data_IF_745476799234
#
_entry.id   IF_745476799234
#
_cell.length_a   1.000
_cell.length_b   1.000
_cell.length_c   1.000
_cell.angle_alpha   90.00
_cell.angle_beta   90.00
_cell.angle_gamma   90.00
#
_symmetry.space_group_name_H-M   'P 1'
#
loop_
_entity.id
_entity.type
_entity.pdbx_description
1 polymer ?
#
# COMPACT_ATOMS: atom_id res chain seq x y z
N UNK A 1 42.57 31.45 8.62
CA UNK A 1 42.79 31.75 7.52
C UNK A 1 42.85 31.24 6.93
N UNK A 2 42.14 31.39 5.69
CA UNK A 2 42.21 30.24 4.28
C UNK A 2 41.24 31.32 3.33
N UNK A 3 41.83 31.88 2.52
CA UNK A 3 41.21 33.03 1.41
C UNK A 3 41.21 32.37 0.06
N UNK A 4 40.12 32.12 -0.80
CA UNK A 4 39.28 31.31 -1.79
C UNK A 4 38.40 31.78 -2.36
N UNK A 5 39.08 32.11 -3.81
CA UNK A 5 37.89 33.33 -4.21
C UNK A 5 36.97 33.24 -5.39
N UNK A 6 36.32 34.25 -6.12
CA UNK A 6 35.18 34.28 -7.10
C UNK A 6 35.52 33.22 -7.99
N UNK A 7 33.96 32.59 -8.19
CA UNK A 7 33.52 32.31 -9.60
C UNK A 7 33.72 31.26 -10.45
N UNK A 8 32.57 30.60 -10.56
CA UNK A 8 32.20 29.32 -11.38
C UNK A 8 31.18 28.93 -11.84
N UNK A 9 30.42 29.51 -12.63
CA UNK A 9 29.03 29.01 -13.00
C UNK A 9 29.31 27.52 -13.77
N UNK A 10 28.95 26.23 -13.01
CA UNK A 10 28.37 25.27 -14.37
C UNK A 10 26.87 25.02 -13.14
N UNK A 11 25.93 24.87 -14.38
CA UNK A 11 24.93 24.17 -14.01
C UNK A 11 25.18 22.50 -14.79
N UNK A 12 24.56 21.87 -14.09
CA UNK A 12 24.44 20.34 -14.57
C UNK A 12 23.06 19.75 -13.82
N UNK A 13 22.01 19.42 -14.64
CA UNK A 13 20.65 18.84 -14.56
C UNK A 13 21.34 17.62 -13.77
N UNK A 14 20.20 17.28 -12.69
CA UNK A 14 20.24 16.12 -12.07
C UNK A 14 19.11 15.96 -12.68
N UNK A 15 18.91 14.30 -13.20
CA UNK A 15 18.09 14.04 -13.60
C UNK A 15 17.07 13.06 -12.13
N UNK A 16 15.87 13.44 -12.27
CA UNK A 16 15.18 12.61 -11.32
C UNK A 16 14.55 11.44 -12.05
N UNK A 17 15.30 10.30 -11.21
CA UNK A 17 15.72 9.27 -10.97
C UNK A 17 13.98 8.51 -10.38
N UNK A 18 13.14 7.98 -11.88
CA UNK A 18 11.67 7.74 -11.32
C UNK A 18 12.50 6.26 -10.67
N UNK A 19 12.10 5.83 -9.15
CA UNK A 19 12.43 4.42 -9.05
C UNK A 19 11.00 3.97 -9.37
N UNK A 20 10.58 2.62 -10.37
CA UNK A 20 9.71 1.73 -10.50
C UNK A 20 9.48 1.16 -9.41
N UNK A 21 8.50 1.40 -9.07
CA UNK A 21 7.34 -0.21 -7.92
C UNK A 21 7.94 -0.88 -7.83
N UNK A 22 8.43 -2.45 -7.12
CA UNK A 22 8.45 -3.27 -7.85
C UNK A 22 6.91 -4.58 -7.77
N UNK A 23 5.80 -3.70 -7.74
CA UNK A 23 4.29 -4.60 -8.12
C UNK A 23 4.74 -4.88 -9.86
N UNK A 24 3.97 -5.42 -10.40
CA UNK A 24 3.74 -5.94 -11.24
C UNK A 24 2.49 -5.18 -11.81
N UNK A 25 2.21 -4.07 -12.18
CA UNK A 25 1.84 -2.86 -12.88
C UNK A 25 0.64 -3.53 -13.78
N UNK A 26 -0.70 -4.13 -13.63
CA UNK A 26 -1.75 -4.67 -14.33
C UNK A 26 -1.06 -3.70 -16.04
N UNK A 27 -0.54 -4.64 -16.59
CA UNK A 27 -0.12 -4.55 -18.52
C UNK A 27 -1.58 -4.53 -19.18
N UNK A 28 -2.89 -3.84 -19.43
CA UNK A 28 -3.48 -3.95 -20.91
C UNK A 28 -2.62 -3.65 -21.72
N UNK A 29 -2.41 -5.35 -22.30
CA UNK A 29 -1.98 -5.47 -23.49
C UNK A 29 -2.76 -4.64 -25.02
N UNK A 30 -2.17 -3.93 -25.44
CA UNK A 30 -2.89 -3.01 -26.77
C UNK A 30 -1.71 -3.51 -27.55
N UNK A 31 -3.20 -4.81 -28.71
CA UNK A 31 -2.39 -5.35 -29.82
C UNK A 31 -2.31 -4.19 -31.12
N UNK A 32 -1.11 -4.36 -32.11
CA UNK A 32 -0.89 -3.62 -33.14
C UNK A 32 -2.43 -3.91 -34.39
N UNK A 33 -2.19 -2.28 -34.54
CA UNK A 33 -3.19 -1.96 -35.89
C UNK A 33 -3.16 -3.04 -37.77
N UNK A 34 -3.98 -2.71 -37.71
CA UNK A 34 -4.01 -2.62 -39.32
C UNK A 34 -5.53 -1.54 -39.98
N UNK A 35 -4.74 -0.57 -40.70
CA UNK A 35 -5.38 0.19 -41.13
C UNK A 35 -6.48 0.13 -42.87
N UNK A 36 -7.79 0.29 -42.61
CA UNK A 36 -8.55 1.21 -43.53
C UNK A 36 -9.84 0.78 -43.43
N UNK A 37 -10.87 2.14 -43.87
CA UNK A 37 -11.60 2.31 -44.77
C UNK A 37 -12.79 3.25 -43.85
N UNK A 38 -12.90 4.14 -44.48
CA UNK A 38 -14.02 5.43 -44.14
C UNK A 38 -15.28 4.92 -43.67
N UNK A 39 -15.84 5.57 -42.65
CA UNK A 39 -17.34 4.96 -41.40
C UNK A 39 -17.24 5.94 -40.97
N UNK A 40 -18.63 6.52 -40.28
CA UNK A 40 -18.68 7.55 -39.57
C UNK A 40 -17.90 7.18 -38.33
N UNK A 41 -17.39 8.41 -38.09
CA UNK A 41 -16.20 8.81 -36.59
C UNK A 41 -17.08 7.85 -34.96
N UNK A 42 -16.59 7.30 -34.99
CA UNK A 42 -17.01 6.78 -33.58
C UNK A 42 -16.85 8.07 -32.35
N UNK A 43 -17.45 8.79 -31.86
CA UNK A 43 -17.74 9.78 -30.76
C UNK A 43 -16.57 8.86 -29.85
N UNK A 44 -15.80 9.51 -29.60
CA UNK A 44 -14.55 9.19 -28.43
C UNK A 44 -14.95 9.42 -26.97
N UNK A 45 -15.87 8.43 -26.48
CA UNK A 45 -16.43 8.50 -25.23
C UNK A 45 -15.14 8.89 -24.21
N UNK A 46 -14.98 9.41 -23.60
CA UNK A 46 -14.13 10.35 -22.99
C UNK A 46 -14.22 8.90 -21.78
N UNK A 47 -13.08 8.31 -21.41
CA UNK A 47 -13.14 7.36 -20.08
C UNK A 47 -14.00 8.19 -18.68
N UNK A 48 -14.85 7.90 -18.50
CA UNK A 48 -15.65 8.18 -16.73
C UNK A 48 -14.96 8.07 -15.76
N UNK A 49 -13.89 9.15 -15.26
CA UNK A 49 -13.56 9.06 -13.87
C UNK A 49 -14.49 8.87 -13.03
N UNK A 50 -14.30 7.59 -12.02
CA UNK A 50 -15.52 7.17 -10.87
C UNK A 50 -15.05 8.43 -10.18
N UNK A 51 -16.10 8.93 -9.44
CA UNK A 51 -15.95 9.82 -8.74
C UNK A 51 -16.16 9.21 -6.80
N UNK A 52 -14.58 9.30 -6.26
CA UNK A 52 -14.21 8.89 -5.23
C UNK A 52 -15.43 8.77 -4.15
N UNK A 53 -16.50 10.08 -3.93
CA UNK A 53 -17.38 9.55 -3.10
C UNK A 53 -18.66 9.20 -3.60
N UNK A 54 -19.69 8.49 -3.12
CA UNK A 54 -21.12 7.83 -3.72
C UNK A 54 -21.85 8.17 -2.81
N UNK A 55 -21.81 8.76 -1.58
CA UNK A 55 -23.01 9.26 -0.34
C UNK A 55 -23.32 8.23 0.23
N UNK A 56 -23.40 6.84 -0.25
CA UNK A 56 -24.15 5.84 0.19
C UNK A 56 -24.02 5.22 1.70
N UNK A 57 -22.70 5.91 2.39
CA UNK A 57 -22.19 5.79 4.04
C UNK A 57 -22.70 6.99 5.11
N UNK A 58 -23.42 8.33 4.13
CA UNK A 58 -23.91 9.47 4.78
C UNK A 58 -24.96 8.92 6.03
N UNK A 59 -25.70 7.68 6.11
CA UNK A 59 -26.70 7.06 7.08
C UNK A 59 -25.82 6.50 7.91
N UNK A 60 -24.47 6.68 8.23
CA UNK A 60 -23.87 5.87 8.95
C UNK A 60 -23.91 4.15 8.75
N UNK A 61 -23.80 4.11 7.72
CA UNK A 61 -23.84 2.13 7.41
C UNK A 61 -22.71 1.74 6.47
N UNK A 62 -22.16 1.63 6.34
CA UNK A 62 -21.37 0.53 5.30
C UNK A 62 -21.70 -0.88 4.79
N UNK A 63 -20.33 -1.28 3.84
CA UNK A 63 -20.77 -2.29 3.19
C UNK A 63 -19.79 -3.52 3.29
N UNK A 64 -19.36 -4.69 4.12
CA UNK A 64 -18.40 -5.66 4.44
C UNK A 64 -18.29 -6.06 3.00
N UNK A 65 -17.24 -6.65 2.84
CA UNK A 65 -16.50 -7.64 1.52
C UNK A 65 -17.56 -8.18 0.79
N UNK A 66 -18.36 -8.94 2.04
CA UNK A 66 -19.25 -9.95 1.94
C UNK A 66 -20.65 -9.07 1.33
N UNK A 67 -20.44 -7.52 0.69
CA UNK A 67 -21.93 -7.03 0.43
C UNK A 67 -22.50 -7.17 1.69
N UNK A 68 -22.67 -7.37 2.92
CA UNK A 68 -23.54 -7.41 3.70
C UNK A 68 -23.28 -5.40 4.53
N UNK A 69 -24.43 -5.02 4.90
CA UNK A 69 -24.46 -3.82 4.97
C UNK A 69 -24.56 -3.62 7.01
N UNK A 70 -23.63 -3.19 7.25
CA UNK A 70 -23.58 -3.03 8.80
C UNK A 70 -23.36 -1.19 9.29
N UNK A 71 -23.67 -1.44 10.54
CA UNK A 71 -23.50 0.17 10.87
C UNK A 71 -21.86 0.62 10.87
N UNK A 72 -21.64 1.71 11.36
CA UNK A 72 -19.93 1.93 11.34
C UNK A 72 -19.25 1.82 12.43
N UNK A 73 -19.67 2.14 13.56
CA UNK A 73 -19.29 1.21 14.72
C UNK A 73 -19.03 -0.20 14.79
N UNK A 74 -19.37 -0.99 14.02
CA UNK A 74 -19.63 -2.41 14.19
C UNK A 74 -18.13 -2.35 14.35
N UNK A 75 -17.50 -3.66 15.33
CA UNK A 75 -16.12 -4.22 15.24
C UNK A 75 -15.51 -4.90 13.96
N UNK A 76 -16.18 -5.11 12.83
CA UNK A 76 -15.69 -5.42 11.45
C UNK A 76 -14.59 -4.23 11.16
N UNK A 77 -15.67 -3.12 11.14
CA UNK A 77 -14.72 -1.55 10.62
C UNK A 77 -13.70 -1.05 11.64
N UNK A 78 -14.48 -1.21 12.78
CA UNK A 78 -13.03 -0.73 14.09
C UNK A 78 -11.89 -1.53 13.61
N UNK A 79 -12.04 -2.78 13.55
CA UNK A 79 -10.89 -3.12 12.91
C UNK A 79 -9.70 -3.12 11.77
N UNK A 80 -10.70 -3.58 10.72
CA UNK A 80 -9.94 -2.69 9.27
C UNK A 80 -9.60 -1.13 9.33
N UNK A 81 -10.34 -0.56 10.32
CA UNK A 81 -10.07 1.10 10.21
C UNK A 81 -8.61 1.45 11.46
N UNK A 82 -8.28 0.54 12.32
CA UNK A 82 -7.16 0.84 13.01
C UNK A 82 -6.05 -0.09 11.70
N UNK A 83 -5.73 -1.10 11.08
CA UNK A 83 -5.46 -1.45 10.98
C UNK A 83 -4.65 -0.57 9.76
N UNK A 84 -6.19 0.23 8.91
CA UNK A 84 -5.62 1.01 7.96
C UNK A 84 -4.36 2.72 8.34
N UNK A 85 -5.24 2.49 9.59
CA UNK A 85 -4.21 3.81 10.38
C UNK A 85 -3.00 3.53 10.80
N UNK A 86 -2.90 2.12 11.06
CA UNK A 86 -1.27 1.38 11.49
C UNK A 86 -0.55 1.47 10.09
N UNK A 87 -1.20 0.77 8.72
CA UNK A 87 -0.53 1.21 8.07
C UNK A 87 -0.25 2.50 7.63
N UNK A 88 -1.21 4.06 7.64
CA UNK A 88 -0.75 5.26 7.43
C UNK A 88 0.73 5.75 7.86
N UNK A 89 0.35 4.92 9.78
CA UNK A 89 1.56 5.65 10.41
C UNK A 89 3.11 5.18 9.84
N UNK A 90 2.86 3.58 9.07
CA UNK A 90 3.75 3.21 9.04
C UNK A 90 4.37 3.71 7.78
N UNK A 91 3.01 4.35 6.84
CA UNK A 91 3.91 5.16 5.70
C UNK A 91 4.25 6.87 5.92
N UNK A 92 3.87 6.79 7.10
CA UNK A 92 4.59 8.70 7.51
C UNK A 92 6.19 8.40 8.24
N UNK A 93 6.37 7.14 8.96
CA UNK A 93 7.46 6.97 9.40
C UNK A 93 8.47 6.42 8.66
N UNK A 94 8.03 5.64 7.05
CA UNK A 94 9.13 5.31 5.92
C UNK A 94 9.68 6.75 5.56
N UNK A 95 8.88 7.98 5.12
CA UNK A 95 9.16 9.25 4.77
C UNK A 95 10.24 10.22 5.63
N UNK A 96 10.51 9.40 6.98
CA UNK A 96 11.19 9.97 7.67
C UNK A 96 12.66 9.13 7.92
N UNK A 97 12.54 8.48 6.66
CA UNK A 97 13.87 7.40 6.83
C UNK A 97 14.86 8.49 5.62
N UNK A 98 15.37 8.85 6.07
CA UNK A 98 17.21 9.63 5.62
C UNK A 98 18.39 8.78 5.07
N UNK A 99 18.36 7.50 5.49
CA UNK A 99 19.17 6.11 5.02
C UNK A 99 18.45 5.68 3.72
N UNK A 100 19.79 5.63 2.92
CA UNK A 100 19.67 5.04 1.29
C UNK A 100 19.82 3.70 1.54
N UNK A 101 19.16 2.63 1.31
CA UNK A 101 19.65 1.19 1.12
C UNK A 101 19.04 0.35 2.37
N UNK A 102 19.22 0.60 3.28
CA UNK A 102 19.21 -0.06 4.41
C UNK A 102 17.68 -1.13 4.01
N UNK A 103 17.47 -2.49 4.67
CA UNK A 103 16.16 -4.06 4.08
C UNK A 103 14.95 -3.09 4.88
N UNK A 104 15.31 -2.65 6.04
CA UNK A 104 13.97 -2.43 6.48
C UNK A 104 13.02 -1.45 5.80
N UNK A 105 13.44 -0.27 4.65
CA UNK A 105 12.31 -0.10 4.23
C UNK A 105 11.83 -1.06 2.96
N UNK A 106 12.39 -2.02 2.41
CA UNK A 106 11.55 -3.01 1.57
C UNK A 106 10.95 -4.00 2.46
N UNK A 107 11.20 -3.95 4.12
CA UNK A 107 10.11 -4.98 4.31
C UNK A 107 8.99 -4.04 4.98
N UNK A 108 9.28 -3.07 5.78
CA UNK A 108 7.87 -2.16 5.69
C UNK A 108 7.13 -1.78 5.11
N UNK A 109 7.38 -1.86 3.20
CA UNK A 109 6.61 -2.40 1.92
C UNK A 109 5.75 -2.99 2.16
N UNK A 110 6.88 -4.58 2.44
CA UNK A 110 5.96 -5.68 2.58
C UNK A 110 4.64 -5.40 3.42
N UNK A 111 5.23 -4.96 4.99
CA UNK A 111 4.65 -5.16 5.95
C UNK A 111 2.95 -4.32 5.31
N UNK A 112 3.25 -3.21 4.62
CA UNK A 112 1.92 -2.23 4.33
C UNK A 112 1.26 -3.26 3.23
N UNK A 113 1.63 -4.18 2.59
CA UNK A 113 1.06 -4.94 1.19
C UNK A 113 0.40 -5.87 2.60
N UNK A 114 1.17 -6.53 2.91
CA UNK A 114 0.20 -7.47 4.30
C UNK A 114 -1.05 -7.39 4.75
N UNK A 115 -0.92 -5.64 5.37
CA UNK A 115 -1.54 -5.44 6.18
C UNK A 115 -3.34 -4.88 5.33
N UNK A 116 -2.50 -4.39 4.30
CA UNK A 116 -3.82 -4.82 3.26
C UNK A 116 -4.76 -6.04 2.98
N UNK A 117 -3.48 -6.93 3.17
CA UNK A 117 -4.38 -8.48 2.95
C UNK A 117 -4.92 -8.44 4.09
N UNK A 118 -5.08 -8.36 5.09
CA UNK A 118 -5.05 -8.37 6.56
C UNK A 118 -6.47 -7.71 6.69
N UNK A 119 -6.42 -6.11 6.30
CA UNK A 119 -8.16 -5.71 6.10
C UNK A 119 -9.02 -5.98 5.01
N UNK A 120 -8.56 -7.13 4.61
CA UNK A 120 -9.38 -7.71 3.09
C UNK A 120 -9.94 -8.98 3.95
N UNK A 121 -9.37 -9.71 4.85
CA UNK A 121 -9.80 -10.84 5.44
C UNK A 121 -10.35 -10.29 6.52
N UNK A 122 -10.06 -9.10 7.33
CA UNK A 122 -10.82 -8.87 8.01
C UNK A 122 -12.19 -7.82 8.17
N UNK A 123 -12.82 -7.34 6.89
CA UNK A 123 -13.68 -6.52 5.94
C UNK A 123 -14.26 -8.46 5.39
N UNK A 124 -14.15 -9.39 5.28
CA UNK A 124 -14.72 -10.58 5.17
C UNK A 124 -15.32 -11.29 6.23
N UNK A 125 -16.37 -11.15 7.01
CA UNK A 125 -16.96 -11.78 7.99
C UNK A 125 -17.23 -13.32 7.65
N UNK A 126 -16.19 -14.42 8.51
CA UNK A 126 -16.86 -15.85 8.56
C UNK A 126 -18.47 -16.50 8.32
N UNK A 127 -19.50 -15.08 9.09
CA UNK A 127 -20.67 -15.52 9.48
C UNK A 127 -21.49 -15.30 7.99
N UNK A 128 -21.31 -14.40 7.33
CA UNK A 128 -21.23 -14.02 6.04
C UNK A 128 -20.77 -14.05 4.56
N UNK A 129 -19.75 -14.90 4.99
CA UNK A 129 -18.58 -15.26 4.06
C UNK A 129 -19.74 -16.40 3.12
N UNK A 130 -19.19 -16.43 1.64
CA UNK A 130 -19.40 -17.48 0.51
C UNK A 130 -18.08 -17.73 0.08
N UNK A 131 -17.89 -19.60 -0.05
CA UNK A 131 -16.69 -20.62 -0.24
C UNK A 131 -15.83 -19.14 -1.15
N UNK A 132 -16.26 -18.59 -2.21
CA UNK A 132 -15.14 -17.55 -2.78
C UNK A 132 -14.67 -16.96 -2.26
N UNK A 133 -15.71 -16.23 -1.42
CA UNK A 133 -15.03 -14.67 -0.85
C UNK A 133 -13.65 -15.67 0.44
N UNK A 134 -14.11 -16.26 0.82
CA UNK A 134 -12.96 -17.27 1.79
C UNK A 134 -11.62 -17.56 0.97
N UNK A 135 -11.88 -18.22 -0.49
CA UNK A 135 -10.85 -18.30 -0.82
C UNK A 135 -9.81 -17.02 -1.39
N UNK A 136 -10.36 -16.28 -1.41
CA UNK A 136 -9.74 -14.38 -2.23
C UNK A 136 -9.33 -14.24 -0.60
N UNK A 137 -9.62 -14.38 0.36
CA UNK A 137 -9.63 -13.64 1.63
C UNK A 137 -9.10 -14.74 2.70
N UNK A 138 -8.27 -15.85 2.78
CA UNK A 138 -7.27 -16.64 2.89
C UNK A 138 -6.37 -16.34 3.10
N UNK A 139 -5.21 -16.19 4.46
CA UNK A 139 -4.45 -15.68 4.93
C UNK A 139 -3.53 -16.78 5.82
N UNK A 140 -2.17 -16.63 5.00
CA UNK A 140 -1.37 -17.81 5.23
C UNK A 140 -0.42 -16.92 6.61
N UNK A 141 -0.05 -18.25 7.23
CA UNK A 141 1.37 -18.08 7.58
C UNK A 141 2.55 -17.62 7.59
N UNK A 142 2.85 -17.76 5.93
CA UNK A 142 4.02 -16.97 6.08
C UNK A 142 4.72 -15.71 6.59
N UNK A 143 3.71 -14.94 6.26
CA UNK A 143 4.23 -13.34 6.91
C UNK A 143 4.24 -13.30 7.98
N UNK A 144 3.62 -14.42 9.18
CA UNK A 144 4.17 -14.88 10.88
C UNK A 144 5.58 -14.98 10.60
N UNK A 145 6.05 -16.34 9.99
CA UNK A 145 7.50 -16.75 9.64
C UNK A 145 8.20 -15.76 9.15
N UNK A 146 8.02 -14.83 8.07
CA UNK A 146 9.04 -13.56 8.00
C UNK A 146 9.23 -12.83 9.05
N UNK A 147 7.88 -12.49 9.66
CA UNK A 147 8.17 -11.58 11.13
C UNK A 147 9.36 -11.98 12.00
N UNK A 148 8.91 -13.29 12.39
CA UNK A 148 9.94 -13.96 13.14
C UNK A 148 11.29 -14.15 12.66
N UNK A 149 11.71 -14.26 11.90
CA UNK A 149 12.97 -13.96 11.17
C UNK A 149 13.56 -12.90 11.17
N UNK A 150 12.96 -11.75 10.99
CA UNK A 150 13.35 -10.56 11.06
C UNK A 150 13.66 -9.96 12.51
N UNK A 151 12.58 -10.23 13.54
CA UNK A 151 12.93 -10.07 14.79
C UNK A 151 14.19 -10.38 15.52
N UNK A 152 14.20 -11.89 15.45
CA UNK A 152 15.37 -12.70 15.11
C UNK A 152 16.35 -12.15 14.65
N UNK A 153 16.70 -11.66 13.64
CA UNK A 153 18.00 -10.82 12.78
C UNK A 153 18.32 -9.73 13.77
N UNK A 154 17.63 -8.83 13.66
CA UNK A 154 17.44 -7.61 14.70
C UNK A 154 17.95 -7.58 15.73
N UNK A 155 17.59 -8.71 17.11
CA UNK A 155 18.01 -8.54 17.91
C UNK A 155 19.43 -8.86 18.23
N UNK A 156 19.60 -10.23 17.14
CA UNK A 156 21.41 -10.51 17.28
C UNK A 156 22.25 -9.51 17.00
N UNK A 157 21.44 -8.00 16.70
CA UNK A 157 22.92 -7.39 16.72
C UNK A 157 22.54 -6.22 17.68
N UNK A 158 21.48 -5.96 18.76
CA UNK A 158 21.71 -5.03 19.81
C UNK A 158 22.09 -6.00 21.25
N UNK A 159 22.68 -5.16 21.68
CA UNK A 159 22.90 -5.64 23.52
C UNK A 159 21.65 -6.29 24.40
N UNK A 160 21.88 -7.09 24.97
CA UNK A 160 20.98 -7.77 25.88
C UNK A 160 20.65 -6.55 26.88
N UNK A 161 19.19 -6.51 26.66
CA UNK A 161 18.37 -5.39 27.61
C UNK A 161 18.05 -5.39 28.66
N UNK A 162 18.34 -5.21 29.80
CA UNK A 162 18.22 -5.30 31.25
C UNK A 162 16.92 -4.25 32.24
N UNK A 163 16.24 -3.69 31.33
CA UNK A 163 15.35 -2.37 31.93
C UNK A 163 14.51 -2.56 30.43
N UNK A 164 13.50 -1.40 30.63
CA UNK A 164 12.41 -1.05 29.93
C UNK A 164 13.18 0.07 29.19
N UNK A 165 13.02 0.32 28.25
CA UNK A 165 13.10 1.56 27.19
C UNK A 165 11.68 2.36 27.23
N UNK A 166 11.79 3.56 27.35
CA UNK A 166 11.33 4.68 27.59
C UNK A 166 10.79 5.11 26.01
N UNK A 167 10.00 5.31 25.48
CA UNK A 167 9.69 5.20 23.37
C UNK A 167 9.80 6.79 23.69
#
# INVERSE_FOLDING_TARGET
>A
MAVWGLGGRLGLRGCLGSRRLPCPRFQSRGAPGVEDGDGPQPSLKTPKIPKIYTKTGDKGFSSTFTGERRPKDDQVFEAVGTTDELSSAIGFAMELITEKGHPFAEELEKIQCSLQDIGSALATPRSSAREAHLRHTTFEAAPILQLEQWIDKYSSQLPPLTAFILP
#
